data_IF_723000931600
#
_entry.id   IF_723000931600
#
_cell.length_a   1.000
_cell.length_b   1.000
_cell.length_c   1.000
_cell.angle_alpha   90.00
_cell.angle_beta   90.00
_cell.angle_gamma   90.00
#
_symmetry.space_group_name_H-M   'P 1'
#
loop_
_entity.id
_entity.type
_entity.pdbx_description
1 polymer ?
#
# COMPACT_ATOMS: atom_id res chain seq x y z
N UNK A 1 -4.14 7.03 14.56
CA UNK A 1 -5.35 5.81 13.60
C UNK A 1 -6.77 5.68 14.83
N UNK A 2 -7.76 5.65 14.37
CA UNK A 2 -8.96 5.08 14.68
C UNK A 2 -8.68 3.89 15.97
N UNK A 3 -8.62 3.69 17.35
CA UNK A 3 -8.72 2.67 17.68
C UNK A 3 -8.66 1.26 17.23
N UNK A 4 -10.08 1.08 16.72
CA UNK A 4 -10.81 0.13 15.71
C UNK A 4 -10.25 -0.38 14.80
N UNK A 5 -9.90 0.53 13.85
CA UNK A 5 -9.24 -0.12 12.60
C UNK A 5 -7.57 0.10 12.92
N UNK A 6 -6.74 0.15 14.30
CA UNK A 6 -5.69 -0.44 14.60
C UNK A 6 -6.18 -1.78 15.55
N UNK A 7 -6.91 -1.88 16.37
CA UNK A 7 -6.99 -3.71 17.00
C UNK A 7 -7.65 -3.91 16.06
N UNK A 8 -8.19 -4.17 15.05
CA UNK A 8 -8.42 -4.99 13.63
C UNK A 8 -6.90 -5.59 12.93
N UNK A 9 -6.11 -4.26 12.34
CA UNK A 9 -4.77 -4.95 12.24
C UNK A 9 -3.76 -5.53 13.12
N UNK A 10 -4.39 -5.62 14.53
CA UNK A 10 -3.14 -5.75 15.13
C UNK A 10 -2.61 -7.59 15.03
N UNK A 11 -4.41 -8.88 14.98
CA UNK A 11 -3.88 -10.33 14.83
C UNK A 11 -3.35 -9.99 13.30
N UNK A 12 -3.29 -9.48 11.99
CA UNK A 12 -2.79 -9.70 11.12
C UNK A 12 -1.21 -9.45 11.27
N UNK A 13 -0.91 -8.27 11.65
CA UNK A 13 0.75 -7.81 11.96
C UNK A 13 1.18 -9.05 13.07
N UNK A 14 0.60 -9.26 13.73
CA UNK A 14 1.31 -10.63 15.19
C UNK A 14 1.28 -11.44 14.33
N UNK A 15 0.18 -12.60 13.41
CA UNK A 15 -0.24 -13.46 12.60
C UNK A 15 0.87 -13.71 11.18
N UNK A 16 1.08 -12.30 11.24
CA UNK A 16 2.12 -12.09 9.82
C UNK A 16 3.68 -12.36 10.22
N UNK A 17 4.15 -11.83 12.26
CA UNK A 17 5.49 -11.97 12.30
C UNK A 17 5.11 -13.32 12.90
N UNK A 18 4.40 -14.17 13.72
CA UNK A 18 4.82 -15.30 13.92
C UNK A 18 5.06 -16.48 12.66
N UNK A 19 4.33 -16.20 11.73
CA UNK A 19 4.02 -17.02 10.19
C UNK A 19 5.71 -16.39 9.65
N UNK A 20 6.34 -15.54 9.34
CA UNK A 20 7.24 -15.02 8.97
C UNK A 20 8.55 -16.10 9.87
N UNK A 21 8.23 -15.33 11.26
CA UNK A 21 9.21 -16.13 12.65
C UNK A 21 9.46 -18.50 12.20
N UNK A 22 8.17 -18.71 12.10
CA UNK A 22 8.02 -20.19 11.72
C UNK A 22 8.12 -20.68 10.37
N UNK A 23 8.19 -19.35 9.29
CA UNK A 23 8.91 -19.95 7.96
C UNK A 23 10.47 -19.77 8.35
N UNK A 24 10.61 -18.90 8.58
CA UNK A 24 12.39 -18.89 8.75
C UNK A 24 12.94 -19.93 9.96
N UNK A 25 12.80 -20.79 10.91
CA UNK A 25 12.84 -21.19 12.05
C UNK A 25 12.73 -22.74 11.09
N UNK A 26 11.77 -23.13 10.28
CA UNK A 26 11.26 -24.43 9.62
C UNK A 26 12.04 -24.54 8.50
N UNK A 27 12.36 -23.28 7.58
CA UNK A 27 13.51 -23.42 6.28
C UNK A 27 14.71 -22.43 6.35
N UNK A 28 15.01 -22.15 7.48
CA UNK A 28 16.33 -21.35 7.49
C UNK A 28 16.36 -20.01 6.30
N UNK A 29 17.40 -20.09 5.72
CA UNK A 29 17.87 -19.01 5.14
C UNK A 29 17.51 -18.90 3.45
N UNK A 30 16.56 -20.30 3.28
CA UNK A 30 15.85 -20.31 2.01
C UNK A 30 14.80 -19.57 2.21
N UNK A 31 13.84 -19.45 2.97
CA UNK A 31 12.84 -18.63 3.21
C UNK A 31 13.31 -17.11 3.03
N UNK A 32 13.89 -16.70 3.76
CA UNK A 32 14.74 -15.05 3.64
C UNK A 32 15.15 -15.31 1.49
N UNK A 33 15.42 -16.25 0.90
CA UNK A 33 15.36 -15.84 -0.50
C UNK A 33 14.81 -15.62 -1.00
N UNK A 34 13.55 -16.47 -0.87
CA UNK A 34 12.24 -16.08 -1.16
C UNK A 34 11.22 -15.29 -0.82
N UNK A 35 11.74 -14.62 0.51
CA UNK A 35 10.92 -12.96 0.54
C UNK A 35 11.32 -12.50 0.29
N UNK A 36 12.90 -12.35 -0.09
CA UNK A 36 13.59 -11.00 -0.77
C UNK A 36 13.10 -11.46 -2.01
N UNK A 37 12.95 -12.51 -3.00
CA UNK A 37 13.02 -12.09 -4.77
C UNK A 37 11.38 -11.72 -5.17
N UNK A 38 11.05 -12.22 -3.95
CA UNK A 38 9.28 -11.48 -4.56
C UNK A 38 8.99 -10.19 -3.86
N UNK A 39 9.97 -9.62 -2.75
CA UNK A 39 9.59 -8.46 -2.36
C UNK A 39 10.73 -7.63 -3.46
N UNK A 40 11.38 -7.96 -4.00
CA UNK A 40 12.33 -7.17 -5.39
C UNK A 40 10.83 -7.03 -6.70
N UNK A 41 10.71 -8.34 -7.12
CA UNK A 41 9.78 -8.43 -7.64
C UNK A 41 8.51 -7.44 -7.54
N UNK A 42 7.84 -7.26 -6.51
CA UNK A 42 6.53 -6.65 -6.00
C UNK A 42 7.15 -4.96 -6.40
N UNK A 43 8.28 -4.83 -5.74
CA UNK A 43 8.75 -3.24 -6.60
C UNK A 43 9.04 -2.98 -7.60
N UNK A 44 9.50 -3.80 -8.25
CA UNK A 44 9.53 -3.90 -9.89
C UNK A 44 8.35 -3.91 -10.40
N UNK A 45 7.43 -4.37 -9.88
CA UNK A 45 5.88 -4.54 -10.20
C UNK A 45 5.30 -3.13 -10.02
N UNK A 46 5.31 -2.36 -8.85
CA UNK A 46 5.12 -1.19 -8.72
C UNK A 46 5.65 -0.35 -9.29
N UNK A 47 6.68 0.68 -9.36
CA UNK A 47 7.64 0.84 -10.50
C UNK A 47 6.57 1.09 -12.16
N UNK A 48 6.42 -0.33 -12.67
CA UNK A 48 6.07 -0.50 -13.54
C UNK A 48 4.80 -0.26 -13.86
N UNK A 49 3.99 -0.41 -12.66
CA UNK A 49 2.19 0.06 -12.54
C UNK A 49 2.39 1.22 -12.35
N UNK A 50 3.16 2.35 -11.74
CA UNK A 50 3.10 3.72 -11.81
C UNK A 50 3.30 4.40 -13.64
N UNK A 51 4.67 3.84 -13.85
CA UNK A 51 6.06 4.87 -14.65
C UNK A 51 4.70 4.32 -16.09
N UNK A 52 4.18 2.78 -16.33
CA UNK A 52 4.09 2.68 -17.86
C UNK A 52 2.49 2.65 -18.09
N UNK A 53 1.51 2.07 -16.74
CA UNK A 53 0.30 2.23 -16.88
C UNK A 53 -0.25 3.49 -16.51
N UNK A 54 0.22 3.97 -15.22
CA UNK A 54 -0.55 5.82 -14.58
C UNK A 54 0.31 6.60 -15.38
N UNK A 55 1.43 6.39 -16.11
CA UNK A 55 2.00 7.32 -16.68
C UNK A 55 2.61 8.50 -15.24
N UNK A 56 2.65 8.58 -14.22
CA UNK A 56 2.87 9.21 -13.03
C UNK A 56 4.13 8.93 -12.68
N UNK A 57 5.11 10.09 -11.78
CA UNK A 57 6.02 9.63 -11.05
C UNK A 57 5.69 8.87 -9.87
N UNK A 58 6.47 7.81 -9.30
CA UNK A 58 5.94 7.20 -7.98
C UNK A 58 5.89 7.97 -6.65
N UNK A 59 5.20 8.50 -5.90
CA UNK A 59 5.22 9.51 -4.68
C UNK A 59 6.49 9.02 -4.15
N UNK A 60 7.19 8.22 -3.77
CA UNK A 60 8.83 7.68 -3.35
C UNK A 60 9.33 8.73 -3.86
N UNK A 61 9.56 9.29 -4.85
CA UNK A 61 10.24 10.36 -5.52
C UNK A 61 10.01 11.77 -5.05
N UNK A 62 8.77 12.33 -4.53
CA UNK A 62 9.02 13.34 -3.83
C UNK A 62 8.82 13.65 -2.52
N UNK A 63 8.26 12.27 -1.22
CA UNK A 63 8.76 12.37 -0.27
C UNK A 63 8.94 11.03 0.05
N UNK A 64 10.42 10.43 0.21
CA UNK A 64 10.31 8.38 0.35
C UNK A 64 9.50 8.39 2.08
N UNK A 65 9.89 9.31 2.62
CA UNK A 65 9.22 8.93 4.53
C UNK A 65 7.67 8.97 4.05
N UNK A 66 6.98 9.97 3.74
CA UNK A 66 5.71 9.81 3.77
C UNK A 66 5.20 8.57 2.93
N UNK A 67 5.72 8.34 1.68
CA UNK A 67 5.53 7.31 0.41
C UNK A 67 5.19 5.68 1.69
N UNK A 68 7.29 5.53 1.93
CA UNK A 68 7.03 4.32 3.27
C UNK A 68 5.74 4.39 4.12
N UNK A 69 5.47 5.04 4.91
CA UNK A 69 4.77 5.16 6.02
C UNK A 69 3.17 5.23 5.52
N UNK A 70 3.01 5.99 4.99
CA UNK A 70 1.62 5.89 4.18
C UNK A 70 1.00 4.25 3.43
N UNK A 71 1.83 4.36 2.31
CA UNK A 71 1.45 3.04 1.75
C UNK A 71 1.11 1.97 2.25
N UNK A 72 1.70 1.15 3.77
CA UNK A 72 0.56 0.27 4.31
C UNK A 72 -0.43 0.58 4.72
N UNK A 73 -0.77 1.78 5.47
CA UNK A 73 -1.72 2.18 5.92
C UNK A 73 -3.20 2.98 4.40
N UNK A 74 -3.06 3.09 3.35
CA UNK A 74 -3.28 3.21 1.68
C UNK A 74 -3.76 1.81 1.88
N UNK A 75 -3.08 0.48 1.89
CA UNK A 75 -3.88 -0.72 1.45
C UNK A 75 -4.63 -0.78 2.11
N UNK A 76 -4.54 -0.75 3.88
CA UNK A 76 -5.34 -1.06 4.96
C UNK A 76 -6.72 -0.50 4.81
N UNK A 77 -6.53 0.62 4.45
CA UNK A 77 -7.79 1.58 4.19
C UNK A 77 -8.48 1.02 3.49
N UNK A 78 -7.84 0.54 2.07
CA UNK A 78 -8.96 0.26 1.02
C UNK A 78 -9.77 -1.59 1.11
N UNK A 79 -8.83 -1.92 1.69
CA UNK A 79 -9.55 -3.35 2.85
C UNK A 79 -10.65 -3.20 3.48
N UNK A 80 -10.43 -2.21 3.94
CA UNK A 80 -11.17 -1.43 4.90
C UNK A 80 -13.03 -1.15 4.86
N UNK A 81 -12.40 -0.14 3.69
CA UNK A 81 -13.64 0.01 2.92
C UNK A 81 -14.18 -0.48 1.92
N UNK A 82 -13.22 -1.80 1.23
CA UNK A 82 -14.11 -2.80 0.60
C UNK A 82 -14.87 -3.33 1.19
N UNK A 83 -14.88 -3.58 2.55
CA UNK A 83 -15.75 -4.80 4.16
C UNK A 83 -16.50 -3.05 4.38
N UNK A 84 -16.96 -1.82 3.79
CA UNK A 84 -18.05 -1.12 3.83
C UNK A 84 -17.60 -0.23 5.56
N UNK A 85 -16.24 0.22 5.96
CA UNK A 85 -15.69 0.27 6.58
C UNK A 85 -16.05 1.81 6.47
N UNK A 86 -16.58 2.89 7.17
CA UNK A 86 -17.00 4.48 6.99
C UNK A 86 -16.62 4.76 5.57
N UNK A 87 -18.09 4.22 5.15
CA UNK A 87 -18.48 5.05 3.73
C UNK A 87 -18.80 6.13 3.24
N UNK A 88 -19.37 6.87 4.49
CA UNK A 88 -18.98 8.64 4.11
C UNK A 88 -17.45 9.58 3.76
N UNK A 89 -16.54 8.53 4.62
CA UNK A 89 -14.96 8.51 4.65
C UNK A 89 -14.87 8.21 2.85
N UNK A 90 -14.65 6.83 2.44
CA UNK A 90 -14.61 6.42 1.58
C UNK A 90 -15.16 7.52 0.36
N UNK A 91 -16.33 7.91 0.37
CA UNK A 91 -16.89 8.50 -0.53
C UNK A 91 -16.43 10.46 -0.56
N UNK A 92 -15.53 11.23 0.40
CA UNK A 92 -15.33 12.06 0.41
C UNK A 92 -13.78 11.86 -0.12
N UNK A 93 -13.23 10.97 0.23
CA UNK A 93 -11.75 10.86 -0.36
C UNK A 93 -11.95 10.57 -1.80
N UNK A 94 -12.82 9.91 -2.57
CA UNK A 94 -12.93 9.21 -3.67
C UNK A 94 -13.09 10.25 -4.81
N UNK A 95 -14.32 11.47 -4.11
CA UNK A 95 -13.97 12.33 -4.70
C UNK A 95 -13.13 13.84 -4.98
N UNK A 96 -12.21 14.08 -3.78
CA UNK A 96 -11.39 14.56 -3.74
C UNK A 96 -10.06 13.70 -4.65
N UNK A 97 -9.57 12.36 -4.66
CA UNK A 97 -9.13 12.25 -5.79
C UNK A 97 -8.79 12.11 -7.17
N UNK A 98 -10.71 12.23 -7.04
CA UNK A 98 -11.38 12.30 -8.87
C UNK A 98 -10.79 13.73 -9.10
N UNK A 99 -11.60 14.96 -8.23
CA UNK A 99 -10.86 16.12 -8.48
C UNK A 99 -9.35 16.18 -8.49
N UNK A 100 -7.92 15.40 -7.76
CA UNK A 100 -6.93 15.73 -8.42
C UNK A 100 -6.38 14.94 -9.57
N UNK A 101 -7.11 14.09 -9.86
CA UNK A 101 -6.59 13.49 -11.10
C UNK A 101 -7.24 14.17 -12.46
N UNK A 102 -8.44 14.94 -12.29
CA UNK A 102 -8.51 15.80 -13.36
C UNK A 102 -7.65 17.21 -13.03
N UNK A 103 -7.28 17.70 -12.15
CA UNK A 103 -6.23 18.71 -11.86
C UNK A 103 -4.89 17.89 -12.47
N UNK A 104 -4.69 17.05 -12.37
CA UNK A 104 -3.21 16.57 -13.46
C UNK A 104 -3.51 16.34 -14.31
N UNK A 105 -4.10 15.64 -15.12
CA UNK A 105 -5.07 15.84 -16.68
C UNK A 105 -5.04 17.14 -17.36
N UNK A 106 -5.81 18.29 -16.68
CA UNK A 106 -5.60 19.21 -17.09
C UNK A 106 -4.78 20.08 -17.09
N UNK A 107 -3.50 19.92 -16.58
CA UNK A 107 -2.18 20.33 -16.62
C UNK A 107 -1.23 19.81 -17.68
N UNK A 108 -1.71 18.84 -18.03
CA UNK A 108 -0.80 18.53 -18.74
C UNK A 108 -1.27 18.44 -20.34
N UNK A 109 -2.47 18.74 -20.58
CA UNK A 109 -3.12 19.17 -21.76
C UNK A 109 -2.62 20.61 -22.02
N UNK A 110 -2.40 21.65 -21.16
CA UNK A 110 -1.63 22.91 -20.84
C UNK A 110 -0.04 22.96 -21.41
#
# INVERSE_FOLDING_TARGET
>A
MEPVAGAILMPFLLGSAAYGSYLTSTYGATANYWAGGINVVSWIAQFVGHGVFEGRAPALLDNLVQALFLAPFFVWFEILFSLGYRPDLKKRLDKAVEEDVRKFHDKKEK
#
